data_IF_747687793159
#
_entry.id   IF_747687793159
#
_cell.length_a   1.000
_cell.length_b   1.000
_cell.length_c   1.000
_cell.angle_alpha   90.00
_cell.angle_beta   90.00
_cell.angle_gamma   90.00
#
_symmetry.space_group_name_H-M   'P 1'
#
loop_
_entity.id
_entity.type
_entity.pdbx_description
1 polymer ?
#
# COMPACT_ATOMS: atom_id res chain seq x y z
N UNK A 1 29.02 -1.74 29.48
CA UNK A 1 27.72 -1.40 29.40
C UNK A 1 28.30 -0.07 28.43
N UNK A 2 28.15 -0.28 27.04
CA UNK A 2 26.98 0.07 26.20
C UNK A 2 26.61 -1.11 25.39
N UNK A 3 25.67 -1.96 25.20
CA UNK A 3 25.78 -3.19 24.15
C UNK A 3 24.85 -3.06 23.32
N UNK A 4 25.14 -1.98 22.05
CA UNK A 4 23.62 -1.42 21.49
C UNK A 4 24.35 -0.90 20.07
N UNK A 5 25.72 -1.14 20.14
CA UNK A 5 26.25 -0.57 18.54
C UNK A 5 27.08 -1.67 17.64
N UNK A 6 26.29 -2.79 18.21
CA UNK A 6 26.55 -4.28 17.11
C UNK A 6 25.15 -4.89 16.92
N UNK A 7 24.27 -4.39 15.90
CA UNK A 7 23.50 -5.05 15.57
C UNK A 7 23.14 -4.77 13.85
N UNK A 8 24.83 -4.19 13.53
CA UNK A 8 24.81 -4.39 11.71
C UNK A 8 25.75 -6.52 11.78
N UNK A 9 24.95 -7.47 11.69
CA UNK A 9 25.28 -8.30 11.56
C UNK A 9 24.26 -9.04 10.41
N UNK A 10 24.25 -9.45 9.60
CA UNK A 10 23.46 -10.20 8.42
C UNK A 10 23.77 -11.27 9.20
N UNK A 11 22.44 -11.65 9.48
CA UNK A 11 21.58 -12.72 10.13
C UNK A 11 20.75 -13.02 9.10
N UNK A 12 20.70 -14.35 8.63
CA UNK A 12 19.22 -14.51 7.52
C UNK A 12 18.13 -14.18 7.14
N UNK A 13 17.73 -13.83 5.73
CA UNK A 13 16.46 -13.87 5.34
C UNK A 13 15.25 -12.55 5.79
N UNK A 14 15.61 -11.77 7.14
CA UNK A 14 14.81 -10.55 7.53
C UNK A 14 14.23 -9.60 6.90
N UNK A 15 13.75 -9.60 5.44
CA UNK A 15 14.08 -8.20 4.78
C UNK A 15 13.41 -6.95 5.49
N UNK A 16 14.51 -6.32 6.00
CA UNK A 16 13.68 -5.25 6.91
C UNK A 16 13.21 -4.27 5.80
N UNK A 17 11.79 -3.75 6.19
CA UNK A 17 11.15 -2.65 5.32
C UNK A 17 11.42 -1.78 5.24
N UNK A 18 11.78 -1.08 4.29
CA UNK A 18 12.47 0.10 3.30
C UNK A 18 11.15 0.99 2.89
N UNK A 19 11.06 2.19 2.91
CA UNK A 19 9.84 3.03 2.35
C UNK A 19 9.61 2.60 0.84
N UNK A 20 10.29 2.14 0.34
CA UNK A 20 10.38 1.68 -0.89
C UNK A 20 9.85 0.77 -1.18
N UNK A 21 9.54 -0.02 -0.28
CA UNK A 21 8.60 -1.36 -0.38
C UNK A 21 7.17 -1.03 -0.43
N UNK A 22 6.58 0.05 0.38
CA UNK A 22 5.43 0.88 0.65
C UNK A 22 4.95 0.94 -0.72
N UNK A 23 5.95 1.52 -1.55
CA UNK A 23 5.48 1.63 -3.36
C UNK A 23 4.93 0.98 -3.88
N UNK A 24 5.81 -0.53 -3.77
CA UNK A 24 5.82 -1.82 -4.52
C UNK A 24 4.79 -2.47 -3.86
N UNK A 25 4.68 -2.20 -2.58
CA UNK A 25 3.30 -3.25 -1.94
C UNK A 25 2.02 -2.31 -2.77
N UNK A 26 1.92 -1.01 -2.89
CA UNK A 26 0.63 0.04 -3.71
C UNK A 26 0.14 -0.57 -5.09
N UNK A 27 1.56 -1.37 -5.53
CA UNK A 27 1.30 -1.45 -7.39
C UNK A 27 1.26 -2.78 -7.12
N UNK A 28 1.75 -3.71 -6.19
CA UNK A 28 1.04 -5.11 -6.39
C UNK A 28 -0.46 -5.55 -5.61
N UNK A 29 -1.09 -4.43 -4.99
CA UNK A 29 -2.53 -4.47 -4.44
C UNK A 29 -3.55 -3.92 -5.97
N UNK A 30 -2.76 -3.41 -6.93
CA UNK A 30 -3.75 -2.93 -7.96
C UNK A 30 -4.69 -4.12 -8.62
N UNK A 31 -6.08 -4.29 -8.71
CA UNK A 31 -6.65 -5.27 -9.01
C UNK A 31 -6.73 -5.00 -10.40
N UNK A 32 -6.82 -5.43 -11.86
CA UNK A 32 -7.87 -5.11 -13.37
C UNK A 32 -8.62 -6.04 -12.74
N UNK A 33 -9.47 -5.46 -13.28
CA UNK A 33 -11.34 -6.04 -13.40
C UNK A 33 -11.15 -6.54 -14.96
N UNK A 34 -12.61 -7.27 -14.63
CA UNK A 34 -12.74 -8.13 -16.10
C UNK A 34 -12.98 -6.61 -17.32
N UNK A 35 -13.78 -5.65 -16.91
CA UNK A 35 -14.07 -4.26 -17.89
C UNK A 35 -12.83 -3.30 -17.71
N UNK A 36 -11.29 -3.19 -18.01
CA UNK A 36 -10.20 -2.74 -17.28
C UNK A 36 -10.36 -1.81 -16.44
N UNK A 37 -10.75 -1.75 -15.58
CA UNK A 37 -10.85 -0.62 -14.58
C UNK A 37 -9.61 -1.25 -13.48
N UNK A 38 -8.87 0.06 -13.17
CA UNK A 38 -7.99 -0.64 -12.07
C UNK A 38 -8.73 0.07 -10.75
N UNK A 39 -8.46 -0.89 -9.85
CA UNK A 39 -8.66 -0.80 -8.34
C UNK A 39 -7.98 -1.29 -7.40
N UNK A 40 -7.87 -0.62 -6.44
CA UNK A 40 -7.30 -0.59 -5.09
C UNK A 40 -8.05 -1.07 -3.54
N UNK A 41 -8.55 -2.02 -2.70
CA UNK A 41 -8.76 -1.78 -1.59
C UNK A 41 -8.05 -1.49 -0.36
N UNK A 42 -8.01 -0.83 0.53
CA UNK A 42 -7.58 -0.78 1.46
C UNK A 42 -6.96 -2.04 2.58
N UNK A 43 -7.67 -2.76 2.67
CA UNK A 43 -7.22 -4.24 3.00
C UNK A 43 -6.69 -4.92 2.06
N UNK A 44 -6.81 -4.97 0.52
CA UNK A 44 -5.67 -5.30 -0.29
C UNK A 44 -4.44 -4.54 0.17
N UNK A 45 -4.48 -3.13 -0.36
CA UNK A 45 -3.07 -2.95 0.21
C UNK A 45 -2.49 -2.82 1.47
N UNK A 46 -2.90 -3.45 3.05
CA UNK A 46 -2.74 -3.53 4.27
C UNK A 46 -1.77 -5.13 3.92
N UNK A 47 -2.66 -6.03 3.07
CA UNK A 47 -2.18 -7.50 2.42
C UNK A 47 -0.61 -7.20 2.12
N UNK A 48 -0.50 -6.80 1.01
CA UNK A 48 0.67 -6.15 -0.03
C UNK A 48 1.94 -5.77 0.96
N UNK A 49 1.22 -5.03 2.41
CA UNK A 49 2.28 -4.36 3.12
C UNK A 49 2.72 -5.29 4.46
N UNK A 50 1.90 -5.94 4.58
CA UNK A 50 2.25 -7.11 5.90
C UNK A 50 3.31 -8.17 5.42
N UNK A 51 3.33 -8.42 3.26
CA UNK A 51 4.43 -9.18 3.02
C UNK A 51 5.62 -8.76 3.43
N UNK A 52 6.30 -7.17 3.46
CA UNK A 52 7.23 -6.53 3.39
C UNK A 52 7.47 -5.74 5.04
N UNK A 53 6.91 -6.80 5.95
CA UNK A 53 6.90 -6.48 7.39
C UNK A 53 6.38 -5.01 7.67
N UNK A 54 5.50 -4.56 6.84
CA UNK A 54 4.79 -3.37 7.23
C UNK A 54 3.56 -3.58 8.09
N UNK A 55 3.26 -3.06 8.94
CA UNK A 55 2.02 -3.31 9.77
C UNK A 55 0.90 -2.29 9.99
N UNK A 56 -0.14 -1.82 9.50
CA UNK A 56 -0.70 -0.54 9.25
C UNK A 56 -1.73 -0.84 9.79
N UNK A 57 -2.65 -0.08 10.17
CA UNK A 57 -4.13 -0.07 10.28
C UNK A 57 -4.84 0.57 9.09
N UNK A 58 -6.30 0.37 8.87
CA UNK A 58 -6.99 1.25 7.47
C UNK A 58 -6.60 2.53 7.25
N UNK A 59 -6.62 3.21 8.49
CA UNK A 59 -6.45 4.83 8.66
C UNK A 59 -5.10 5.20 8.21
N UNK A 60 -3.82 4.50 8.26
CA UNK A 60 -2.44 4.88 8.09
C UNK A 60 -2.78 4.71 6.58
N UNK A 61 -3.25 3.20 6.08
CA UNK A 61 -2.83 2.88 4.50
C UNK A 61 -3.95 4.27 3.81
N UNK A 62 -4.86 4.80 3.98
CA UNK A 62 -5.56 5.67 3.59
C UNK A 62 -4.72 7.31 3.54
N UNK A 63 -4.59 7.30 4.44
CA UNK A 63 -3.76 8.69 4.64
C UNK A 63 -2.68 8.57 3.89
N UNK A 64 -2.18 7.35 3.58
CA UNK A 64 -0.80 7.21 2.85
C UNK A 64 -1.31 7.34 1.43
N UNK A 65 -2.23 6.71 1.37
CA UNK A 65 -2.83 6.67 -0.26
C UNK A 65 -2.92 8.60 -0.78
N UNK A 66 -4.15 9.22 0.16
CA UNK A 66 -4.72 10.42 0.16
C UNK A 66 -2.97 11.72 -0.07
N UNK A 67 -2.11 11.08 0.76
CA UNK A 67 -0.97 11.73 0.32
C UNK A 67 -0.21 11.81 -0.67
N UNK A 68 0.04 10.37 -1.27
CA UNK A 68 0.88 10.42 -2.30
C UNK A 68 0.67 9.85 -3.32
N UNK A 69 -0.71 9.40 -3.96
CA UNK A 69 -1.62 8.34 -4.39
C UNK A 69 -2.62 9.45 -4.97
N UNK A 70 -1.98 10.64 -6.17
CA UNK A 70 -3.11 11.51 -7.04
C UNK A 70 -3.81 11.01 -8.26
N UNK A 71 -3.23 9.60 -8.82
CA UNK A 71 -4.38 9.22 -10.29
C UNK A 71 -5.36 8.36 -9.76
N UNK A 72 -5.30 7.88 -8.62
CA UNK A 72 -6.60 7.18 -8.13
C UNK A 72 -7.81 7.84 -7.19
N UNK A 73 -8.84 8.04 -7.43
CA UNK A 73 -9.96 8.30 -7.00
C UNK A 73 -10.56 7.45 -5.58
N UNK A 74 -11.03 8.15 -4.40
CA UNK A 74 -12.44 7.10 -3.87
C UNK A 74 -13.31 7.04 -4.12
N UNK A 75 -13.78 5.34 -4.36
CA UNK A 75 -15.25 5.36 -5.05
C UNK A 75 -16.22 5.05 -3.91
N UNK A 76 -15.84 4.50 -2.54
CA UNK A 76 -16.38 3.87 -1.81
C UNK A 76 -17.71 3.94 -1.75
N UNK A 77 -18.72 2.71 -1.42
CA UNK A 77 -20.15 2.80 -1.36
C UNK A 77 -20.36 3.07 0.05
N UNK A 78 -19.52 2.99 1.26
CA UNK A 78 -19.63 2.76 2.56
C UNK A 78 -19.15 3.54 3.52
N UNK A 79 -19.46 3.59 4.39
CA UNK A 79 -18.51 4.68 5.62
C UNK A 79 -17.78 3.38 6.10
N UNK A 80 -16.60 3.96 6.33
CA UNK A 80 -15.27 3.29 6.93
C UNK A 80 -14.18 3.30 6.71
N UNK A 81 -13.22 2.80 7.10
CA UNK A 81 -11.40 2.84 6.69
C UNK A 81 -11.02 1.79 5.96
N UNK A 82 -12.24 1.06 5.57
CA UNK A 82 -11.79 -0.23 4.31
C UNK A 82 -12.82 0.38 3.09
N UNK A 83 -11.73 1.17 2.41
CA UNK A 83 -11.90 1.67 1.09
C UNK A 83 -11.24 1.27 0.20
N UNK A 84 -12.67 1.71 -1.37
CA UNK A 84 -12.34 1.23 -2.75
C UNK A 84 -11.45 2.78 -3.36
N UNK A 85 -10.67 2.15 -3.68
CA UNK A 85 -9.87 3.13 -4.79
C UNK A 85 -10.14 2.57 -6.20
N UNK A 86 -9.92 3.63 -7.25
CA UNK A 86 -9.96 3.52 -8.66
C UNK A 86 -9.06 4.27 -9.41
N UNK A 87 -8.74 3.96 -10.42
CA UNK A 87 -7.19 4.45 -11.06
C UNK A 87 -8.91 5.13 -11.74
N UNK A 88 -8.50 7.09 -11.96
CA UNK A 88 -9.26 7.57 -12.32
C UNK A 88 -8.19 8.70 -13.66
N UNK A 89 -7.96 8.35 -14.94
CA UNK A 89 -8.01 9.49 -16.01
C UNK A 89 -8.47 10.26 -16.39
N UNK A 90 -8.67 11.36 -15.90
CA UNK A 90 -8.84 12.62 -16.16
C UNK A 90 -8.96 13.09 -17.81
N UNK A 91 -7.96 12.23 -18.33
CA UNK A 91 -7.95 12.48 -19.76
C UNK A 91 -8.45 11.13 -21.01
N UNK A 92 -9.02 10.14 -20.35
CA UNK A 92 -10.27 9.41 -20.77
C UNK A 92 -9.37 7.96 -21.65
N UNK A 93 -8.44 7.83 -21.38
CA UNK A 93 -7.62 6.96 -22.28
C UNK A 93 -8.47 5.36 -21.53
N UNK A 94 -9.04 4.90 -22.89
CA UNK A 94 -8.82 3.43 -23.22
C UNK A 94 -7.34 2.86 -23.35
#
# INVERSE_FOLDING_TARGET
MNLLYIKTVFSGGEVMPRNSDIEIAWRQAIVIEPNGRRTVTTSGFIRELAKVNWIWSPRQANQWIEHYVTTFRDVSTQEGDDRTFQLYNPNGGL
#
